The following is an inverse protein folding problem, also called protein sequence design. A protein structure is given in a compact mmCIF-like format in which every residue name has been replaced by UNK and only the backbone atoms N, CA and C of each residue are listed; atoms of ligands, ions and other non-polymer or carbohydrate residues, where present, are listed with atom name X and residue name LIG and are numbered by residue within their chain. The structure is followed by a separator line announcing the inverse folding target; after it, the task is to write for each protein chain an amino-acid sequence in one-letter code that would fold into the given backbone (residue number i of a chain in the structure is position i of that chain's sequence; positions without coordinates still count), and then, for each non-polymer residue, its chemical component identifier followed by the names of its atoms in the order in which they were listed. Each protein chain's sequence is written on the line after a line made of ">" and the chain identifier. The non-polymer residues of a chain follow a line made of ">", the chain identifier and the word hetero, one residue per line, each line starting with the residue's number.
data_IF_300106365465
#
_entry.id   IF_300106365465
#
_cell.length_a   1.000
_cell.length_b   1.000
_cell.length_c   1.000
_cell.angle_alpha   90.00
_cell.angle_beta   90.00
_cell.angle_gamma   90.00
#
_symmetry.space_group_name_H-M   'P 1'
#
loop_
_entity.id
_entity.type
_entity.pdbx_description
1 polymer ?
#
# COMPACT_ATOMS: atom_id res chain seq x y z
N UNK A 1 14.93 6.97 -13.96
CA UNK A 1 13.96 6.46 -15.25
C UNK A 1 13.64 7.74 -15.81
N UNK A 2 13.11 8.06 -16.69
CA UNK A 2 13.09 9.14 -17.54
C UNK A 2 11.40 9.96 -16.95
N UNK A 3 10.91 9.14 -16.76
CA UNK A 3 9.44 9.77 -15.99
C UNK A 3 9.86 10.87 -14.92
N UNK A 4 8.97 11.89 -15.42
CA UNK A 4 8.47 13.00 -14.92
C UNK A 4 7.16 13.69 -14.86
N UNK A 5 6.99 14.34 -13.79
CA UNK A 5 5.77 14.80 -13.26
C UNK A 5 5.88 15.89 -12.76
N UNK A 6 4.81 17.11 -12.82
CA UNK A 6 4.94 17.72 -12.37
C UNK A 6 3.88 18.07 -11.09
N UNK A 7 4.11 18.55 -9.67
CA UNK A 7 3.34 18.86 -8.78
C UNK A 7 2.10 19.02 -8.98
N UNK A 8 1.54 19.13 -10.04
CA UNK A 8 -0.13 18.99 -10.28
C UNK A 8 -0.60 17.57 -10.84
N UNK A 9 0.24 17.34 -11.28
CA UNK A 9 0.23 15.50 -12.44
C UNK A 9 -0.03 14.92 -10.89
N UNK A 10 1.71 15.18 -9.78
CA UNK A 10 1.17 14.11 -9.07
C UNK A 10 -0.27 14.62 -7.96
N UNK A 11 -0.71 15.48 -7.75
CA UNK A 11 -2.24 15.67 -6.97
C UNK A 11 -2.69 15.31 -7.75
N UNK A 12 -3.56 15.50 -9.00
CA UNK A 12 -4.39 14.58 -9.39
C UNK A 12 -4.27 12.94 -9.41
N UNK A 13 -2.85 12.29 -9.31
CA UNK A 13 -2.80 11.05 -9.46
C UNK A 13 -3.55 10.76 -8.10
N UNK A 14 -2.62 11.42 -7.25
CA UNK A 14 -2.84 10.99 -5.65
C UNK A 14 -4.77 10.80 -5.45
N UNK A 15 -5.40 12.03 -6.17
CA UNK A 15 -7.07 12.67 -5.65
C UNK A 15 -7.59 10.52 -6.35
N UNK A 16 -6.62 10.91 -7.74
CA UNK A 16 -7.62 9.26 -8.06
C UNK A 16 -7.27 7.90 -7.05
N UNK A 17 -6.18 7.79 -6.86
CA UNK A 17 -5.69 7.02 -5.65
C UNK A 17 -6.48 7.10 -4.71
N UNK A 18 -6.86 7.67 -3.77
CA UNK A 18 -7.38 8.50 -2.66
C UNK A 18 -9.20 7.85 -2.54
N UNK A 19 -9.61 8.23 -3.80
CA UNK A 19 -10.69 7.86 -4.35
C UNK A 19 -11.53 6.28 -4.47
N UNK A 20 -10.44 5.96 -5.40
CA UNK A 20 -10.52 4.52 -5.14
C UNK A 20 -10.23 3.42 -4.01
N UNK A 21 -9.27 3.92 -3.10
CA UNK A 21 -9.08 3.78 -1.86
C UNK A 21 -10.76 3.80 -1.05
N UNK A 22 -11.33 5.28 -1.12
CA UNK A 22 -12.26 5.51 -0.20
C UNK A 22 -13.34 4.84 -0.98
N UNK A 23 -13.71 4.25 -2.20
CA UNK A 23 -14.32 3.32 -2.91
C UNK A 23 -14.70 1.94 -2.52
N UNK A 24 -13.13 1.51 -2.04
CA UNK A 24 -12.99 0.05 -1.23
C UNK A 24 -13.30 -0.01 0.11
N UNK A 25 -13.66 1.27 0.63
CA UNK A 25 -14.14 1.53 2.21
C UNK A 25 -13.13 1.61 3.51
N UNK A 26 -11.90 2.01 2.64
CA UNK A 26 -10.65 2.68 3.34
C UNK A 26 -10.88 4.08 3.49
N UNK A 27 -10.93 3.96 5.15
CA UNK A 27 -11.06 5.45 6.08
C UNK A 27 -10.54 5.85 7.41
N UNK A 28 -10.95 6.82 8.12
CA UNK A 28 -10.16 6.97 9.24
C UNK A 28 -9.77 6.11 9.91
N UNK A 29 -8.47 6.04 10.70
CA UNK A 29 -8.32 5.08 10.82
C UNK A 29 -7.28 3.39 10.54
N UNK A 30 -8.23 3.23 9.50
CA UNK A 30 -7.78 2.25 8.84
C UNK A 30 -6.57 1.77 8.37
N UNK A 31 -5.86 0.74 8.22
CA UNK A 31 -4.45 0.94 8.19
C UNK A 31 -4.18 0.30 6.57
N UNK A 32 -3.45 0.81 5.54
CA UNK A 32 -3.03 0.27 4.14
C UNK A 32 -1.29 0.29 3.92
N UNK A 33 -1.18 -1.12 3.59
CA UNK A 33 -0.09 -1.15 3.57
C UNK A 33 0.41 -1.47 2.34
N UNK A 34 1.60 -1.19 2.13
CA UNK A 34 2.32 -0.86 0.31
C UNK A 34 3.72 -1.57 0.87
N UNK A 35 3.26 -2.76 0.14
CA UNK A 35 4.94 -3.50 -0.45
C UNK A 35 5.00 -3.57 -2.16
N UNK A 36 6.36 -2.44 -1.93
CA UNK A 36 6.52 -1.54 -3.56
C UNK A 36 8.08 -1.61 -3.35
N UNK A 37 8.49 -1.47 -4.29
CA UNK A 37 9.68 -1.03 -4.53
C UNK A 37 9.76 0.69 -4.62
N UNK A 38 11.05 1.68 -4.49
CA UNK A 38 10.89 2.79 -4.72
C UNK A 38 10.59 3.65 -6.25
N UNK A 39 9.10 3.24 -6.16
CA UNK A 39 8.30 4.13 -7.70
C UNK A 39 7.88 5.32 -7.32
N UNK A 40 7.32 6.14 -8.41
CA UNK A 40 6.58 7.15 -8.44
C UNK A 40 5.54 6.52 -7.43
N UNK A 41 4.94 5.80 -7.99
CA UNK A 41 3.22 4.64 -7.10
C UNK A 41 3.75 4.73 -5.82
N UNK A 42 4.65 4.63 -5.23
CA UNK A 42 4.85 4.25 -3.96
C UNK A 42 4.80 5.72 -3.08
N UNK A 43 5.33 6.74 -3.66
CA UNK A 43 5.46 8.16 -3.26
C UNK A 43 4.08 8.82 -3.20
N UNK A 44 3.18 8.29 -4.63
CA UNK A 44 1.75 8.82 -4.54
C UNK A 44 0.94 7.96 -3.46
N UNK A 45 1.30 7.18 -2.80
CA UNK A 45 0.71 6.08 -1.93
C UNK A 45 1.22 7.13 -0.70
N UNK A 46 2.30 7.69 -0.41
CA UNK A 46 2.31 8.87 0.66
C UNK A 46 1.25 9.94 0.77
N UNK A 47 0.97 10.43 -0.38
CA UNK A 47 -0.38 11.07 0.26
C UNK A 47 -1.43 10.74 -0.20
N UNK A 48 -2.02 9.67 -0.82
CA UNK A 48 -3.03 8.94 -1.05
C UNK A 48 -3.54 8.23 0.45
N UNK A 49 -3.41 7.43 0.70
CA UNK A 49 -3.55 7.06 1.87
C UNK A 49 -3.92 7.40 3.01
N UNK A 50 -3.02 8.52 3.36
CA UNK A 50 -3.52 9.85 4.18
C UNK A 50 -4.40 10.77 3.74
N UNK A 51 -4.75 11.15 2.73
CA UNK A 51 -5.66 11.45 2.23
C UNK A 51 -7.52 11.39 2.62
N UNK A 52 -7.19 9.86 2.89
CA UNK A 52 -8.24 8.88 2.66
C UNK A 52 -9.05 8.77 4.61
N UNK A 53 -8.55 9.77 5.90
CA UNK A 53 -7.64 9.75 6.95
C UNK A 53 -6.50 7.99 7.71
N UNK A 54 -6.49 7.34 6.38
CA UNK A 54 -5.91 6.34 6.54
C UNK A 54 -4.16 6.56 6.94
N UNK A 55 -3.71 5.51 7.75
CA UNK A 55 -2.75 5.44 8.04
C UNK A 55 -1.75 4.29 6.65
N UNK A 56 -0.87 5.17 6.70
CA UNK A 56 0.72 3.87 5.85
C UNK A 56 1.22 3.37 6.34
N UNK A 57 1.57 2.51 6.15
CA UNK A 57 2.55 1.31 6.56
C UNK A 57 3.31 0.55 5.19
N UNK A 58 4.68 1.19 5.00
CA UNK A 58 5.29 0.89 4.11
C UNK A 58 5.82 -0.41 4.81
N UNK A 59 5.99 -1.50 3.57
CA UNK A 59 7.16 -2.87 3.99
C UNK A 59 8.12 -2.88 3.53
N UNK A 60 9.46 -3.26 3.80
CA UNK A 60 10.70 -3.39 3.21
C UNK A 60 10.25 -4.53 2.35
N UNK A 61 10.85 -4.42 0.97
CA UNK A 61 10.94 -5.47 -0.17
C UNK A 61 11.95 -6.81 0.35
N UNK A 62 13.06 -6.31 1.19
CA UNK A 62 14.17 -7.28 1.97
C UNK A 62 13.53 -8.43 2.69
N UNK A 63 12.34 -8.16 2.98
CA UNK A 63 11.85 -9.21 4.66
C UNK A 63 11.69 -10.16 3.96
N UNK A 64 11.19 -11.74 4.50
CA UNK A 64 11.04 -12.82 4.50
C UNK A 64 9.44 -13.06 4.14
N UNK A 65 8.93 -14.00 4.37
CA UNK A 65 7.54 -14.32 4.07
C UNK A 65 6.89 -14.09 5.57
N UNK A 66 7.55 -14.53 6.42
CA UNK A 66 7.23 -14.51 7.78
C UNK A 66 6.76 -13.42 8.31
N UNK A 67 8.03 -13.00 8.23
CA UNK A 67 7.86 -11.46 8.71
C UNK A 67 7.29 -10.34 7.97
N UNK A 68 6.47 -10.76 6.47
CA UNK A 68 5.67 -9.39 5.68
C UNK A 68 4.27 -10.10 6.48
N UNK A 69 4.09 -11.28 6.93
CA UNK A 69 2.81 -12.21 7.33
C UNK A 69 2.52 -11.47 8.73
N UNK A 70 3.82 -11.41 9.28
CA UNK A 70 3.43 -10.70 10.88
C UNK A 70 2.93 -9.35 10.88
N UNK A 71 3.74 -8.27 9.96
CA UNK A 71 3.40 -7.18 9.66
C UNK A 71 1.98 -7.14 9.17
N UNK A 72 1.26 -7.72 8.24
CA UNK A 72 0.02 -7.69 7.70
C UNK A 72 -1.18 -7.33 8.98
N UNK A 73 -0.47 -9.06 9.88
CA UNK A 73 -1.17 -8.91 11.13
C UNK A 73 -1.79 -8.54 11.76
N UNK A 74 -0.40 -8.02 12.33
CA UNK A 74 -0.14 -7.07 13.78
C UNK A 74 -0.58 -5.50 12.92
N UNK A 75 -0.64 -5.17 11.66
CA UNK A 75 -0.77 -4.26 11.73
C UNK A 75 -2.37 -3.54 11.42
N UNK A 76 -3.19 -5.04 11.49
CA UNK A 76 -5.01 -4.85 10.97
C UNK A 76 -4.57 -4.43 9.91
N UNK A 77 -4.12 -4.90 8.44
CA UNK A 77 -3.72 -3.94 7.59
C UNK A 77 -5.37 -4.38 6.58
N UNK A 78 -6.15 -3.12 6.52
CA UNK A 78 -7.56 -3.54 5.79
C UNK A 78 -7.18 -3.51 4.04
N UNK A 79 -6.02 -3.04 3.38
CA UNK A 79 -5.81 -2.88 2.17
C UNK A 79 -4.41 -2.88 1.92
N UNK A 80 -3.76 -4.09 0.85
CA UNK A 80 -2.90 -4.20 0.96
C UNK A 80 -2.35 -3.55 -0.34
N UNK A 81 -1.34 -2.42 -1.00
CA UNK A 81 -1.01 -2.29 -2.25
C UNK A 81 0.48 -3.22 -2.71
N UNK A 82 0.58 -3.60 -3.51
CA UNK A 82 1.54 -4.39 -4.17
C UNK A 82 2.40 -3.96 -5.37
N UNK A 83 3.71 -4.19 -5.40
CA UNK A 83 3.74 -3.98 -7.11
C UNK A 83 4.12 -5.42 -7.45
N UNK A 84 3.77 -5.51 -8.80
CA UNK A 84 3.66 -6.91 -9.39
C UNK A 84 4.75 -7.83 -9.45
N UNK A 85 6.10 -7.66 -8.84
CA UNK A 85 7.15 -8.34 -9.26
C UNK A 85 7.31 -9.07 -7.86
N UNK A 86 6.45 -8.24 -6.18
CA UNK A 86 6.85 -8.54 -5.10
C UNK A 86 5.33 -9.43 -4.51
N UNK A 87 4.21 -9.67 -5.89
CA UNK A 87 3.35 -10.64 -5.87
C UNK A 87 2.98 -11.69 -5.34
N UNK A 88 4.02 -12.79 -5.89
CA UNK A 88 4.35 -14.05 -5.13
C UNK A 88 4.70 -13.97 -3.72
N UNK A 89 5.47 -13.07 -3.37
CA UNK A 89 5.72 -12.91 -1.70
C UNK A 89 4.58 -12.79 -0.74
N UNK A 90 3.95 -11.82 -1.59
CA UNK A 90 2.56 -11.31 -0.45
C UNK A 90 1.54 -12.28 -1.05
N UNK A 91 1.39 -13.34 -1.68
CA UNK A 91 0.29 -14.44 -2.35
C UNK A 91 0.72 -15.43 -0.64
N UNK A 92 2.13 -15.61 -0.93
CA UNK A 92 2.94 -16.66 0.54
C UNK A 92 2.39 -15.87 1.33
N UNK A 93 2.08 -14.77 2.15
CA UNK A 93 2.45 -14.16 3.06
C UNK A 93 0.72 -13.96 3.45
N UNK A 94 -0.11 -14.24 2.64
CA UNK A 94 -1.73 -14.39 2.77
C UNK A 94 -2.19 -15.62 2.85
N UNK A 95 -1.67 -16.46 2.92
CA UNK A 95 -1.60 -17.99 2.85
C UNK A 95 -2.30 -18.10 4.60
N UNK A 96 -1.63 -17.00 5.72
CA UNK A 96 -1.87 -16.77 7.05
C UNK A 96 -3.74 -17.02 7.44
N UNK A 97 -4.17 -17.82 7.20
CA UNK A 97 -5.74 -17.55 7.43
C UNK A 97 -6.20 -16.33 8.39
N UNK A 98 -5.38 -16.10 9.20
CA UNK A 98 -5.45 -14.94 10.25
C UNK A 98 -5.34 -13.08 9.71
N UNK A 99 -5.11 -13.34 8.10
CA UNK A 99 -5.01 -12.18 7.71
C UNK A 99 -6.11 -12.20 6.67
N UNK A 100 -6.92 -11.13 7.02
CA UNK A 100 -8.68 -10.49 6.31
C UNK A 100 -8.49 -9.35 5.71
N UNK A 101 -7.80 -9.04 4.31
CA UNK A 101 -8.56 -8.11 3.77
C UNK A 101 -9.24 -7.64 3.75
#
# INVERSE_FOLDING_TARGET
>A
GERRYSWRQLRERCLCMASSLTELGVGLGDTVAVLAFNTPELFEAHFSVPMTGAVLNTINTRLDTETVAYILKFGQVKALIVDRELLPLAQKALQDEQIKL
#
